data_IF_662257314240
#
_entry.id   IF_662257314240
#
_cell.length_a   1.000
_cell.length_b   1.000
_cell.length_c   1.000
_cell.angle_alpha   90.00
_cell.angle_beta   90.00
_cell.angle_gamma   90.00
#
_symmetry.space_group_name_H-M   'P 1'
#
loop_
_entity.id
_entity.type
_entity.pdbx_description
1 polymer ?
#
# COMPACT_ATOMS: atom_id res chain seq x y z
N UNK A 1 -6.03 -10.33 16.56
CA UNK A 1 -6.57 -10.18 14.85
C UNK A 1 -6.89 -11.70 15.28
N UNK A 2 -8.09 -12.08 14.99
CA UNK A 2 -8.53 -13.26 14.93
C UNK A 2 -8.60 -14.20 13.87
N UNK A 3 -7.10 -14.78 12.90
CA UNK A 3 -7.44 -15.09 11.75
C UNK A 3 -8.19 -16.16 11.27
N UNK A 4 -8.98 -16.07 10.53
CA UNK A 4 -9.63 -16.35 9.98
C UNK A 4 -9.27 -18.14 8.81
N UNK A 5 -9.03 -19.03 9.57
CA UNK A 5 -8.81 -20.43 9.23
C UNK A 5 -8.97 -20.94 8.15
N UNK A 6 -10.35 -20.53 7.60
CA UNK A 6 -11.31 -21.00 6.52
C UNK A 6 -10.46 -20.32 5.47
N UNK A 7 -10.19 -18.70 5.33
CA UNK A 7 -9.75 -18.59 4.11
C UNK A 7 -8.05 -18.84 3.61
N UNK A 8 -7.48 -19.58 4.66
CA UNK A 8 -6.21 -20.20 4.74
C UNK A 8 -5.92 -21.51 3.96
N UNK A 9 -7.21 -22.03 4.11
CA UNK A 9 -7.37 -23.61 3.77
C UNK A 9 -8.08 -23.69 2.71
N UNK A 10 -8.26 -22.56 2.15
CA UNK A 10 -8.96 -22.52 0.55
C UNK A 10 -10.43 -23.68 0.84
N UNK A 11 -11.37 -23.76 1.35
CA UNK A 11 -12.58 -25.08 1.38
C UNK A 11 -11.51 -26.58 1.79
N UNK A 12 -10.33 -26.96 1.95
CA UNK A 12 -9.50 -28.16 2.44
C UNK A 12 -10.10 -28.16 3.78
N UNK A 13 -10.29 -29.69 3.86
CA UNK A 13 -10.97 -30.06 4.75
C UNK A 13 -10.28 -30.92 5.59
N UNK A 14 -9.68 -29.94 7.06
CA UNK A 14 -8.23 -30.69 7.68
C UNK A 14 -8.90 -31.31 8.97
N UNK A 15 -8.12 -32.39 9.37
CA UNK A 15 -8.29 -33.28 10.50
C UNK A 15 -7.82 -32.46 11.55
N UNK A 16 -8.65 -32.41 12.73
CA UNK A 16 -8.24 -31.99 14.14
C UNK A 16 -6.81 -31.33 14.28
N UNK A 17 -5.44 -32.76 13.72
CA UNK A 17 -4.47 -32.83 14.18
C UNK A 17 -3.79 -31.49 12.89
N UNK A 18 -4.56 -31.69 12.24
CA UNK A 18 -3.73 -30.94 10.72
C UNK A 18 -4.26 -29.27 11.07
N UNK A 19 -5.31 -29.39 11.65
CA UNK A 19 -5.69 -27.88 12.13
C UNK A 19 -5.03 -27.31 13.56
N UNK A 20 -4.97 -28.40 14.29
CA UNK A 20 -4.08 -27.76 15.40
C UNK A 20 -2.78 -27.15 15.08
N UNK A 21 -1.85 -28.28 14.49
CA UNK A 21 -0.73 -27.65 13.72
C UNK A 21 -0.71 -26.55 13.19
N UNK A 22 -1.71 -26.33 12.24
CA UNK A 22 -1.91 -25.29 11.69
C UNK A 22 -2.09 -23.66 12.33
N UNK A 23 -3.08 -24.10 13.49
CA UNK A 23 -3.09 -22.82 14.68
C UNK A 23 -1.88 -22.79 15.25
N UNK A 24 -1.17 -23.85 15.74
CA UNK A 24 -0.35 -23.45 16.19
C UNK A 24 0.89 -22.73 15.63
N UNK A 25 1.28 -23.17 14.55
CA UNK A 25 2.25 -22.41 13.46
C UNK A 25 1.47 -20.67 13.17
N UNK A 26 0.08 -20.25 13.08
CA UNK A 26 0.10 -18.94 13.14
C UNK A 26 0.15 -18.46 14.19
N UNK A 27 0.14 -19.17 15.38
CA UNK A 27 0.41 -18.49 16.91
C UNK A 27 1.93 -18.34 17.25
N UNK A 28 2.57 -19.22 16.68
CA UNK A 28 3.79 -18.87 17.15
C UNK A 28 4.93 -19.20 16.17
N UNK A 29 4.49 -18.31 15.24
CA UNK A 29 5.54 -18.15 13.48
C UNK A 29 7.25 -18.00 13.97
N UNK A 30 7.21 -16.97 14.63
CA UNK A 30 8.58 -16.83 15.09
C UNK A 30 9.73 -17.79 15.71
N UNK A 31 8.96 -18.85 16.46
CA UNK A 31 9.73 -19.92 17.06
C UNK A 31 9.28 -21.44 16.20
N UNK A 32 8.26 -21.43 14.96
CA UNK A 32 7.82 -22.66 14.41
C UNK A 32 9.22 -22.84 13.25
N UNK A 33 9.67 -21.96 13.31
CA UNK A 33 10.96 -22.04 11.64
C UNK A 33 12.50 -22.82 13.20
N UNK A 34 12.38 -22.28 14.26
CA UNK A 34 13.87 -22.41 14.75
C UNK A 34 13.72 -23.72 14.92
N UNK A 35 12.57 -24.20 15.90
CA UNK A 35 12.22 -25.84 15.61
C UNK A 35 12.12 -26.73 14.77
N UNK A 36 11.99 -25.83 13.91
CA UNK A 36 11.90 -26.70 12.42
C UNK A 36 10.80 -27.58 12.36
N UNK A 37 10.71 -28.63 11.38
CA UNK A 37 9.60 -29.35 11.44
C UNK A 37 9.32 -30.40 12.68
N UNK A 38 10.72 -30.91 13.15
CA UNK A 38 10.57 -31.56 13.94
C UNK A 38 10.21 -30.99 15.49
N UNK A 39 10.46 -30.17 15.86
CA UNK A 39 9.84 -29.23 16.59
C UNK A 39 8.62 -29.08 16.70
N UNK A 40 8.13 -28.36 15.77
CA UNK A 40 6.75 -28.28 15.67
C UNK A 40 5.82 -29.75 15.71
N UNK A 41 6.41 -30.80 14.93
CA UNK A 41 5.68 -32.07 15.39
C UNK A 41 5.14 -32.50 16.46
N UNK A 42 6.50 -32.37 17.36
CA UNK A 42 6.86 -32.48 18.97
C UNK A 42 5.56 -31.47 19.69
N UNK A 43 5.98 -30.16 19.56
CA UNK A 43 4.84 -29.38 20.16
C UNK A 43 3.39 -29.78 20.02
N UNK A 44 2.93 -30.08 18.73
CA UNK A 44 1.36 -30.69 18.18
C UNK A 44 1.40 -32.24 18.23
N UNK A 45 1.99 -32.59 19.34
CA UNK A 45 2.45 -34.27 19.51
C UNK A 45 1.77 -35.40 18.62
N UNK A 46 2.58 -34.90 17.38
CA UNK A 46 2.30 -35.12 16.13
C UNK A 46 3.39 -35.95 15.62
N UNK A 47 3.49 -36.56 14.48
CA UNK A 47 5.03 -36.70 13.80
C UNK A 47 5.20 -36.24 12.58
N UNK A 48 6.82 -35.94 11.92
CA UNK A 48 7.32 -35.01 10.92
C UNK A 48 6.36 -35.33 10.06
N UNK A 49 5.90 -36.37 9.51
CA UNK A 49 4.98 -36.63 8.73
C UNK A 49 3.71 -36.20 8.65
N UNK A 50 2.86 -36.35 9.29
CA UNK A 50 1.66 -35.43 9.90
C UNK A 50 1.93 -33.72 9.46
N UNK A 51 2.65 -33.03 9.62
CA UNK A 51 3.41 -31.43 9.57
C UNK A 51 3.33 -31.87 7.60
N UNK A 52 4.18 -32.48 7.49
CA UNK A 52 4.36 -32.96 5.89
C UNK A 52 3.34 -32.88 4.96
N UNK A 53 2.62 -33.80 5.45
CA UNK A 53 1.08 -34.07 5.01
C UNK A 53 -0.03 -32.50 5.07
N UNK A 54 0.43 -31.98 6.15
CA UNK A 54 -0.26 -31.11 6.33
C UNK A 54 0.06 -29.91 4.72
N UNK A 55 1.52 -29.78 4.73
CA UNK A 55 1.85 -28.77 3.71
C UNK A 55 1.69 -28.87 2.77
N UNK A 56 1.80 -30.41 1.92
CA UNK A 56 1.37 -31.00 0.64
C UNK A 56 -0.41 -30.56 0.69
N UNK A 57 -1.18 -30.97 1.65
CA UNK A 57 -2.64 -30.82 1.87
C UNK A 57 -2.74 -30.00 1.13
N UNK A 58 -2.18 -28.52 2.01
CA UNK A 58 -2.31 -26.96 1.66
C UNK A 58 -1.88 -26.34 0.59
N UNK A 59 -1.21 -27.22 -0.79
CA UNK A 59 -0.94 -27.02 -1.64
C UNK A 59 0.88 -26.26 -2.06
N UNK A 60 1.74 -26.78 -0.93
CA UNK A 60 3.06 -26.28 -0.78
C UNK A 60 3.91 -27.91 -0.43
N UNK A 61 5.47 -27.30 -1.36
CA UNK A 61 5.94 -28.20 -1.53
C UNK A 61 7.12 -29.20 -0.18
N UNK A 62 6.34 -28.19 1.09
CA UNK A 62 7.19 -28.71 2.08
C UNK A 62 6.66 -27.47 3.07
N UNK A 63 7.49 -28.33 4.49
CA UNK A 63 7.40 -27.51 5.55
C UNK A 63 7.52 -25.73 5.73
N UNK A 64 8.76 -25.54 5.19
CA UNK A 64 9.68 -24.49 4.94
C UNK A 64 8.59 -23.05 4.21
N UNK A 65 8.22 -23.56 2.90
CA UNK A 65 7.35 -23.28 1.86
C UNK A 65 6.25 -22.63 2.64
N UNK A 66 5.43 -23.77 3.18
CA UNK A 66 4.46 -23.17 3.73
C UNK A 66 4.47 -22.04 4.73
N UNK A 67 5.79 -22.57 6.04
CA UNK A 67 6.33 -21.13 7.00
C UNK A 67 6.14 -19.90 6.14
N UNK A 68 7.22 -19.48 5.50
CA UNK A 68 6.90 -18.65 4.57
C UNK A 68 5.69 -17.97 4.01
N UNK A 69 5.08 -18.74 3.39
CA UNK A 69 3.72 -18.40 2.95
C UNK A 69 2.71 -17.95 4.28
N UNK A 70 2.61 -18.62 5.18
CA UNK A 70 2.01 -18.63 6.43
C UNK A 70 2.51 -16.74 7.05
N UNK A 71 3.56 -16.59 7.13
CA UNK A 71 4.46 -15.72 7.21
C UNK A 71 3.84 -14.40 7.20
N UNK A 72 3.83 -14.21 5.58
CA UNK A 72 3.28 -13.61 4.75
C UNK A 72 1.51 -12.89 4.70
N UNK A 73 1.09 -14.24 5.23
CA UNK A 73 -0.73 -14.40 5.06
C UNK A 73 -1.05 -13.55 6.73
N UNK A 74 -0.32 -14.21 7.98
CA UNK A 74 -0.83 -13.70 9.18
C UNK A 74 0.02 -12.23 9.67
N UNK A 75 0.58 -11.49 8.61
CA UNK A 75 0.88 -10.24 9.03
C UNK A 75 1.37 -9.61 10.73
N UNK A 76 2.91 -9.82 10.62
CA UNK A 76 3.33 -9.70 12.03
C UNK A 76 4.73 -10.24 12.00
N UNK A 77 5.46 -9.06 11.62
CA UNK A 77 7.11 -8.75 11.72
C UNK A 77 7.26 -7.74 12.69
N UNK A 78 6.92 -7.80 13.64
CA UNK A 78 7.44 -7.37 15.32
C UNK A 78 8.28 -7.21 15.22
N UNK A 79 9.20 -6.77 14.56
CA UNK A 79 10.94 -6.28 14.89
C UNK A 79 11.79 -5.46 14.09
N UNK A 80 11.98 -4.33 15.29
CA UNK A 80 12.18 -3.21 14.91
C UNK A 80 13.14 -2.76 13.66
N UNK A 81 13.18 -1.68 13.12
CA UNK A 81 14.19 -0.94 12.24
C UNK A 81 15.30 -1.05 11.96
N UNK A 82 14.68 -1.63 10.30
CA UNK A 82 16.11 -1.21 9.79
C UNK A 82 14.87 -0.93 8.60
N UNK A 83 15.58 -0.04 7.61
CA UNK A 83 14.44 -0.16 6.58
C UNK A 83 14.24 -1.53 6.12
N UNK A 84 13.09 -1.93 5.64
CA UNK A 84 12.36 -3.21 5.00
C UNK A 84 12.50 -2.97 4.10
N UNK A 85 13.72 -3.47 3.26
CA UNK A 85 14.49 -3.33 1.84
C UNK A 85 13.47 -4.50 1.74
N UNK A 86 13.38 -5.17 2.72
CA UNK A 86 12.47 -7.07 1.90
C UNK A 86 10.85 -7.09 1.43
N UNK A 87 10.26 -5.55 1.98
CA UNK A 87 8.87 -5.57 1.44
C UNK A 87 8.69 -4.49 0.35
N UNK A 88 9.55 -3.34 0.23
CA UNK A 88 9.70 -3.03 -1.28
C UNK A 88 10.50 -3.62 -2.02
N UNK A 89 11.26 -3.99 -1.96
CA UNK A 89 12.06 -5.21 -2.82
C UNK A 89 11.47 -6.19 -3.21
N UNK A 90 10.44 -6.68 -2.26
CA UNK A 90 9.38 -7.80 -2.71
C UNK A 90 8.32 -7.38 -3.64
N UNK A 91 7.69 -6.22 -3.54
CA UNK A 91 6.93 -5.19 -3.66
C UNK A 91 7.03 -4.45 -5.38
N UNK A 92 8.64 -4.06 -5.31
CA UNK A 92 8.66 -3.14 -6.22
C UNK A 92 9.68 -3.54 -6.70
N UNK A 93 11.00 -4.25 -6.22
CA UNK A 93 11.95 -4.41 -6.92
C UNK A 93 13.58 -3.85 -6.01
N UNK A 94 14.26 -3.88 -5.83
CA UNK A 94 15.56 -3.96 -5.13
C UNK A 94 16.07 -2.27 -5.60
N UNK A 95 15.36 -1.73 -6.92
CA UNK A 95 15.63 -0.52 -7.24
C UNK A 95 14.40 0.46 -7.80
N UNK A 96 13.30 -0.11 -8.11
CA UNK A 96 12.19 0.24 -8.05
C UNK A 96 11.59 1.64 -7.72
N UNK A 97 11.87 2.28 -6.18
CA UNK A 97 11.77 3.27 -6.07
C UNK A 97 12.57 3.89 -4.58
N UNK A 98 13.01 5.15 -5.92
CA UNK A 98 13.85 6.03 -5.04
C UNK A 98 13.81 6.21 -3.47
N UNK A 99 15.46 6.67 -2.35
CA UNK A 99 15.03 6.74 -1.08
C UNK A 99 14.25 8.52 -1.06
N UNK A 100 14.34 9.11 -2.49
CA UNK A 100 13.28 10.74 -2.04
C UNK A 100 12.19 10.02 -2.24
N UNK A 101 11.64 9.73 -2.96
CA UNK A 101 10.40 8.96 -3.27
C UNK A 101 9.83 8.01 -1.93
N UNK A 102 10.91 7.62 -1.45
CA UNK A 102 10.45 6.80 -0.28
C UNK A 102 10.12 7.89 0.88
N UNK A 103 11.07 8.58 1.30
CA UNK A 103 10.96 9.54 2.03
C UNK A 103 9.22 10.72 2.28
N UNK A 104 9.27 10.65 0.63
CA UNK A 104 7.98 11.44 0.30
C UNK A 104 6.60 11.03 0.91
N UNK A 105 7.04 9.47 0.30
CA UNK A 105 5.93 8.24 0.59
C UNK A 105 5.16 8.44 1.83
N UNK A 106 6.31 8.36 3.63
CA UNK A 106 6.15 8.49 4.72
C UNK A 106 5.91 9.58 5.32
N UNK A 107 6.42 11.17 4.37
CA UNK A 107 5.81 11.82 4.94
C UNK A 107 4.28 12.30 5.11
N UNK A 108 3.72 12.04 3.11
CA UNK A 108 2.84 12.29 2.96
C UNK A 108 1.66 11.07 4.02
N UNK A 109 2.65 10.06 4.34
CA UNK A 109 1.56 9.10 5.26
C UNK A 109 1.38 9.67 6.71
N UNK A 110 2.37 10.55 7.23
CA UNK A 110 2.84 11.59 7.90
C UNK A 110 1.41 11.84 8.35
N UNK A 111 1.66 13.43 7.17
CA UNK A 111 0.37 14.09 7.40
C UNK A 111 -0.63 13.51 7.12
N UNK A 112 -1.31 12.28 6.49
CA UNK A 112 -2.59 11.89 6.65
C UNK A 112 -2.91 11.54 7.55
N UNK A 113 -1.63 10.68 8.35
CA UNK A 113 -2.45 10.20 9.85
C UNK A 113 -2.70 11.24 10.64
N UNK A 114 -1.74 12.46 10.99
CA UNK A 114 -2.19 13.68 11.86
C UNK A 114 -2.96 14.69 11.72
N UNK A 115 -3.69 14.11 10.37
CA UNK A 115 -5.02 15.20 9.80
C UNK A 115 -6.55 15.14 10.61
N UNK A 116 -6.53 15.66 11.46
CA UNK A 116 -8.25 15.51 11.69
C UNK A 116 -9.52 16.02 10.85
N UNK A 117 -8.84 16.42 9.69
CA UNK A 117 -9.68 17.25 8.87
C UNK A 117 -9.29 16.11 7.75
N UNK A 118 -10.63 16.62 6.43
CA UNK A 118 -10.73 15.99 5.34
C UNK A 118 -8.94 15.90 4.47
N UNK A 119 -9.32 14.20 3.91
CA UNK A 119 -7.59 14.45 2.62
C UNK A 119 -8.48 14.54 1.44
N UNK A 120 -8.61 15.67 0.48
CA UNK A 120 -8.78 15.73 -0.95
C UNK A 120 -8.36 15.31 -1.68
N UNK A 121 -8.78 14.40 -2.55
CA UNK A 121 -7.80 13.53 -3.46
C UNK A 121 -8.69 13.94 -4.97
N UNK A 122 -7.31 14.84 -6.42
CA UNK A 122 -8.13 14.70 -7.26
C UNK A 122 -6.96 14.43 -8.23
N UNK A 123 -8.22 14.19 -9.17
CA UNK A 123 -7.40 13.66 -10.51
C UNK A 123 -8.39 13.44 -11.88
N UNK A 124 -7.66 13.76 -12.90
CA UNK A 124 -8.24 13.50 -13.94
C UNK A 124 -7.96 13.04 -15.10
N UNK A 125 -9.25 12.56 -16.06
CA UNK A 125 -9.19 10.95 -17.01
C UNK A 125 -8.65 9.85 -16.34
N UNK A 126 -7.30 9.09 -17.07
CA UNK A 126 -6.91 7.87 -16.64
C UNK A 126 -6.55 8.23 -15.09
N UNK A 127 -5.90 9.47 -14.70
CA UNK A 127 -5.40 9.74 -13.25
C UNK A 127 -6.79 9.94 -12.01
N UNK A 128 -7.51 10.25 -12.88
CA UNK A 128 -9.06 10.07 -11.90
C UNK A 128 -8.92 8.52 -10.83
N UNK A 129 -8.46 7.74 -12.14
CA UNK A 129 -9.29 5.94 -11.81
C UNK A 129 -8.17 6.05 -9.98
N UNK A 130 -6.61 6.34 -10.32
CA UNK A 130 -5.85 5.84 -9.18
C UNK A 130 -6.15 7.30 -8.03
N UNK A 131 -6.40 8.23 -8.22
CA UNK A 131 -7.63 9.09 -7.01
C UNK A 131 -8.83 8.34 -6.72
N UNK A 132 -9.36 7.89 -7.34
CA UNK A 132 -10.63 7.24 -6.83
C UNK A 132 -9.85 5.82 -5.93
N UNK A 133 -9.02 5.12 -6.39
CA UNK A 133 -7.90 3.79 -6.01
C UNK A 133 -7.46 4.39 -4.52
N UNK A 134 -6.88 5.42 -4.13
CA UNK A 134 -6.56 5.72 -3.19
C UNK A 134 -7.48 5.83 -2.09
N UNK A 135 -8.18 6.62 -2.66
CA UNK A 135 -9.07 7.52 -2.20
C UNK A 135 -10.33 6.25 -1.30
N UNK A 136 -10.45 5.18 -2.29
CA UNK A 136 -10.83 3.78 -1.41
C UNK A 136 -10.36 3.18 -0.28
N UNK A 137 -9.28 3.36 -0.37
CA UNK A 137 -8.32 2.58 0.79
C UNK A 137 -8.11 3.47 1.75
N UNK A 138 -8.28 4.95 1.59
CA UNK A 138 -8.54 5.86 2.78
C UNK A 138 -9.43 5.23 3.27
N UNK A 139 -10.68 5.84 2.59
CA UNK A 139 -12.14 5.81 2.83
C UNK A 139 -12.26 4.17 4.26
N UNK A 140 -11.65 2.94 3.34
CA UNK A 140 -11.64 1.71 4.00
C UNK A 140 -10.70 1.79 5.33
N UNK A 141 -9.95 2.69 5.56
CA UNK A 141 -9.01 2.85 6.57
C UNK A 141 -9.70 4.03 8.03
N UNK A 142 -11.09 4.39 7.97
CA UNK A 142 -12.00 5.34 8.31
C UNK A 142 -11.44 6.93 7.75
N UNK A 143 -10.21 7.13 6.95
CA UNK A 143 -10.00 8.40 6.76
C UNK A 143 -11.22 9.12 5.99
N UNK A 144 -11.60 10.45 6.54
CA UNK A 144 -12.37 10.70 5.92
C UNK A 144 -11.69 11.85 4.68
N UNK A 145 -12.34 11.18 3.80
CA UNK A 145 -11.55 12.12 2.33
C UNK A 145 -13.24 12.09 1.38
N UNK A 146 -12.65 13.47 0.81
CA UNK A 146 -13.35 14.06 -0.36
C UNK A 146 -12.91 13.21 -2.33
N UNK A 147 -13.66 12.97 -2.83
CA UNK A 147 -12.35 12.40 -4.19
C UNK A 147 -13.88 13.88 -5.02
N UNK A 148 -12.73 14.11 -5.84
CA UNK A 148 -13.36 14.43 -7.45
C UNK A 148 -12.34 14.88 -8.56
N UNK A 149 -13.23 14.50 -9.79
CA UNK A 149 -12.34 14.79 -10.62
C UNK A 149 -12.79 16.18 -11.82
N UNK A 150 -12.30 15.89 -13.09
CA UNK A 150 -12.64 17.19 -14.13
C UNK A 150 -13.84 17.26 -14.10
N UNK A 151 -14.79 16.19 -14.22
CA UNK A 151 -16.52 16.41 -14.66
C UNK A 151 -17.04 17.20 -13.86
N UNK A 152 -16.54 17.52 -12.22
CA UNK A 152 -17.15 17.98 -11.14
C UNK A 152 -17.01 19.46 -11.13
N UNK A 153 -18.04 20.38 -10.08
CA UNK A 153 -17.47 21.93 -9.97
C UNK A 153 -16.55 22.20 -9.24
N UNK A 154 -15.75 22.72 -9.52
CA UNK A 154 -14.51 23.38 -8.62
C UNK A 154 -15.11 23.92 -7.74
N UNK A 155 -16.30 24.36 -7.16
CA UNK A 155 -16.52 24.84 -5.78
C UNK A 155 -17.05 23.61 -5.06
N UNK A 156 -16.99 22.14 -5.55
CA UNK A 156 -16.35 21.30 -4.33
C UNK A 156 -14.97 21.46 -3.83
N UNK A 157 -13.79 21.97 -4.27
CA UNK A 157 -12.53 22.46 -3.61
C UNK A 157 -12.54 23.19 -2.80
N UNK A 158 -13.40 24.28 -3.25
CA UNK A 158 -13.20 26.01 -3.17
C UNK A 158 -14.07 26.13 -1.45
N UNK A 159 -15.06 25.14 -1.38
CA UNK A 159 -16.37 25.74 -0.28
C UNK A 159 -16.16 24.79 0.95
N UNK A 160 -15.01 23.78 0.46
CA UNK A 160 -14.57 22.73 1.46
C UNK A 160 -13.22 23.39 1.89
N UNK A 161 -12.51 24.20 1.67
CA UNK A 161 -10.87 24.71 1.87
C UNK A 161 -10.58 24.71 3.07
N UNK A 162 -11.05 25.00 4.00
CA UNK A 162 -11.46 25.28 5.37
C UNK A 162 -10.99 23.91 6.05
N UNK A 163 -11.55 22.89 5.91
CA UNK A 163 -11.38 21.39 6.22
C UNK A 163 -10.85 20.39 5.20
N UNK A 164 -10.01 20.97 4.49
CA UNK A 164 -9.35 20.12 3.83
C UNK A 164 -7.61 19.90 4.58
N UNK A 165 -7.47 18.82 5.04
CA UNK A 165 -5.98 19.08 5.87
C UNK A 165 -4.61 18.93 5.10
N UNK A 166 -4.84 17.82 4.10
CA UNK A 166 -4.38 17.41 2.78
C UNK A 166 -4.85 17.17 1.97
N UNK A 167 -4.16 18.04 0.51
CA UNK A 167 -4.66 17.96 -0.55
C UNK A 167 -3.63 16.73 -1.80
N UNK A 168 -4.34 15.62 -2.26
CA UNK A 168 -3.52 14.70 -3.19
C UNK A 168 -3.77 14.74 -4.32
N UNK A 169 -2.83 15.25 -5.05
CA UNK A 169 -3.25 15.63 -6.95
C UNK A 169 -2.48 14.50 -7.65
N UNK A 170 -3.53 13.94 -8.04
CA UNK A 170 -3.06 12.74 -9.45
C UNK A 170 -2.58 13.44 -10.93
N UNK A 171 -1.74 13.70 -11.57
CA UNK A 171 -1.83 14.09 -12.61
C UNK A 171 -0.27 14.10 -13.68
N UNK A 172 -0.16 12.75 -14.23
CA UNK A 172 0.61 11.94 -14.90
C UNK A 172 1.92 13.13 -15.86
N UNK A 173 1.02 14.17 -16.65
CA UNK A 173 2.35 15.08 -17.29
C UNK A 173 2.69 16.11 -16.43
N UNK A 174 2.22 16.05 -15.03
CA UNK A 174 2.29 17.34 -13.93
C UNK A 174 1.72 18.74 -14.14
N UNK A 175 0.92 19.15 -15.68
CA UNK A 175 0.72 20.33 -16.22
C UNK A 175 -0.51 20.35 -16.80
N UNK A 176 -1.20 19.89 -15.89
CA UNK A 176 -3.13 19.86 -16.40
C UNK A 176 -3.53 21.53 -15.76
N UNK A 177 -4.13 22.34 -16.62
CA UNK A 177 -4.57 23.52 -15.68
C UNK A 177 -5.48 23.27 -14.65
N UNK A 178 -7.13 22.43 -14.94
CA UNK A 178 -7.24 21.43 -13.70
C UNK A 178 -7.36 21.50 -12.45
N UNK A 179 -6.01 20.96 -12.19
CA UNK A 179 -5.07 20.52 -11.52
C UNK A 179 -4.00 21.48 -10.98
N UNK A 180 -3.36 22.28 -11.43
CA UNK A 180 -2.45 23.13 -11.00
C UNK A 180 -3.35 24.28 -10.44
N UNK A 181 -4.42 24.28 -11.35
CA UNK A 181 -5.10 25.73 -10.56
C UNK A 181 -5.72 25.54 -8.92
N UNK A 182 -5.93 24.15 -9.30
CA UNK A 182 -5.88 23.66 -7.69
C UNK A 182 -5.28 23.54 -6.88
N UNK A 183 -3.99 22.86 -7.02
CA UNK A 183 -3.07 23.63 -6.31
C UNK A 183 -2.19 24.68 -6.01
N UNK A 184 -2.58 25.56 -6.99
CA UNK A 184 -2.39 27.40 -6.63
C UNK A 184 -2.90 27.61 -5.32
N UNK A 185 -4.57 27.07 -5.33
CA UNK A 185 -5.33 27.62 -4.69
C UNK A 185 -4.84 26.73 -3.21
N UNK A 186 -4.30 25.34 -3.11
CA UNK A 186 -3.92 24.97 -1.95
C UNK A 186 -2.85 25.54 -1.42
N UNK A 187 -2.09 26.00 -2.10
CA UNK A 187 -0.71 26.69 -1.46
C UNK A 187 -0.95 28.00 -1.00
N UNK A 188 -2.01 28.79 -1.67
CA UNK A 188 -2.55 29.97 -1.28
C UNK A 188 -3.19 29.93 -0.29
N UNK A 189 -3.81 28.57 0.39
CA UNK A 189 -4.57 28.22 1.86
C UNK A 189 -3.63 27.51 2.19
N UNK A 190 -2.66 27.44 2.21
CA UNK A 190 -1.44 26.44 3.35
C UNK A 190 -1.89 25.64 3.41
N UNK A 191 -2.57 24.55 2.74
CA UNK A 191 -2.79 23.32 2.61
C UNK A 191 -1.88 22.57 1.80
N UNK A 192 -1.69 21.26 2.99
CA UNK A 192 -0.21 20.49 2.48
C UNK A 192 -0.55 19.73 1.53
N UNK A 193 -0.01 19.84 0.20
CA UNK A 193 -0.20 19.50 -0.89
C UNK A 193 1.24 18.26 -1.55
N UNK A 194 0.50 17.16 -1.53
CA UNK A 194 0.84 16.04 -2.68
C UNK A 194 0.76 15.57 -3.81
N UNK A 195 1.64 16.19 -4.71
CA UNK A 195 1.54 15.64 -6.02
C UNK A 195 2.08 14.72 -6.58
N UNK A 196 0.95 13.55 -7.37
CA UNK A 196 1.79 12.32 -8.22
C UNK A 196 1.74 12.46 -9.64
N UNK A 197 2.84 12.51 -10.24
CA UNK A 197 3.05 12.85 -11.19
C UNK A 197 4.64 11.67 -11.36
N UNK A 198 4.77 12.21 -13.38
CA UNK A 198 5.45 11.80 -13.91
C UNK A 198 7.25 11.94 -13.10
N UNK A 199 8.67 11.36 -13.24
CA UNK A 199 9.79 11.93 -13.06
C UNK A 199 10.11 12.92 -13.63
N UNK A 200 9.51 13.48 -14.82
CA UNK A 200 10.07 14.85 -15.23
C UNK A 200 9.73 16.28 -14.86
N UNK A 201 10.57 17.21 -14.88
CA UNK A 201 10.40 18.66 -14.82
C UNK A 201 8.84 18.95 -14.96
N UNK A 202 7.75 19.57 -14.01
CA UNK A 202 6.82 19.83 -14.51
C UNK A 202 6.08 20.58 -13.21
N UNK A 203 5.21 21.75 -13.83
CA UNK A 203 5.20 22.97 -12.28
C UNK A 203 4.23 22.16 -11.54
N UNK A 204 3.64 21.11 -11.52
CA UNK A 204 3.32 20.12 -9.95
C UNK A 204 4.73 19.84 -9.39
N UNK A 205 5.47 19.03 -9.99
CA UNK A 205 6.87 18.87 -9.00
C UNK A 205 6.87 20.61 -8.23
N UNK A 206 6.84 21.74 -8.46
CA UNK A 206 7.90 22.70 -8.08
C UNK A 206 6.35 23.02 -7.36
N UNK A 207 5.20 23.08 -7.64
CA UNK A 207 3.98 23.60 -6.28
C UNK A 207 3.50 22.82 -5.25
N UNK A 208 4.05 21.39 -4.98
CA UNK A 208 3.56 20.58 -4.34
C UNK A 208 4.28 20.86 -3.16
N UNK A 209 4.46 20.47 -2.21
CA UNK A 209 5.17 20.37 -0.61
C UNK A 209 5.68 18.79 -0.47
N UNK A 210 5.43 17.96 -1.24
CA UNK A 210 5.65 16.70 -1.21
C UNK A 210 5.36 16.22 -3.03
N UNK A 211 6.26 15.50 -3.30
CA UNK A 211 6.25 14.86 -5.03
C UNK A 211 6.32 13.24 -4.68
N UNK A 212 5.65 12.11 -4.81
CA UNK A 212 5.76 11.08 -5.42
C UNK A 212 5.88 11.11 -7.27
N UNK A 213 6.91 10.92 -7.52
CA UNK A 213 7.87 10.57 -8.60
C UNK A 213 7.15 9.31 -9.61
N UNK A 214 6.45 8.79 -10.49
CA UNK A 214 6.52 7.52 -11.10
C UNK A 214 7.29 7.48 -12.08
N UNK A 215 8.21 6.52 -12.77
CA UNK A 215 8.65 6.30 -14.15
C UNK A 215 7.60 6.66 -15.28
N UNK A 216 8.00 7.15 -16.29
CA UNK A 216 6.85 6.92 -17.27
C UNK A 216 7.80 6.58 -18.68
N UNK A 217 7.22 5.08 -19.47
CA UNK A 217 8.15 4.81 -20.28
C UNK A 217 7.70 5.84 -21.56
N UNK A 218 6.15 6.68 -21.12
CA UNK A 218 6.30 7.09 -22.58
C UNK A 218 5.33 8.67 -21.88
N UNK A 219 6.71 9.38 -21.67
CA UNK A 219 5.65 10.94 -21.19
C UNK A 219 5.57 11.56 -22.44
N UNK A 220 5.77 11.82 -23.36
CA UNK A 220 5.26 12.80 -24.46
C UNK A 220 3.78 12.21 -25.03
N UNK A 221 3.34 10.88 -24.52
CA UNK A 221 1.64 10.52 -25.24
C UNK A 221 1.08 11.04 -24.07
N UNK A 222 0.30 12.29 -24.47
CA UNK A 222 -0.55 13.36 -23.88
C UNK A 222 -1.61 12.25 -23.98
N UNK A 223 -2.33 11.57 -25.00
CA UNK A 223 -3.59 10.92 -25.03
C UNK A 223 -3.93 9.35 -24.86
N UNK A 224 -2.38 8.78 -24.15
CA UNK A 224 -2.39 7.39 -23.50
C UNK A 224 -2.80 6.90 -24.66
N UNK A 225 -2.44 6.54 -25.77
CA UNK A 225 -2.43 5.45 -26.89
C UNK A 225 -1.74 4.73 -26.53
N UNK A 226 -0.38 4.59 -26.07
CA UNK A 226 0.56 3.71 -26.17
C UNK A 226 0.38 3.14 -24.55
N UNK A 227 0.86 1.61 -24.70
CA UNK A 227 1.25 1.10 -23.11
C UNK A 227 1.85 1.46 -22.56
N UNK A 228 1.56 1.96 -21.12
CA UNK A 228 2.59 2.33 -19.96
C UNK A 228 2.32 1.67 -18.55
N UNK A 229 3.75 1.62 -18.32
CA UNK A 229 3.64 0.75 -16.81
C UNK A 229 3.25 2.27 -15.70
N UNK A 230 3.24 3.61 -15.83
CA UNK A 230 2.90 4.80 -15.48
C UNK A 230 1.94 4.04 -14.28
N UNK A 231 1.07 3.99 -14.83
CA UNK A 231 -0.83 3.71 -13.61
C UNK A 231 0.17 2.47 -12.86
N UNK A 232 0.39 1.64 -13.50
CA UNK A 232 0.61 0.22 -12.39
C UNK A 232 1.28 0.71 -11.43
N UNK A 233 2.66 1.15 -12.12
CA UNK A 233 3.56 2.00 -10.53
C UNK A 233 3.19 3.31 -9.67
N UNK A 234 2.44 3.67 -10.55
CA UNK A 234 1.60 4.50 -9.24
C UNK A 234 1.07 3.55 -8.73
N UNK A 235 -0.41 3.11 -8.79
CA UNK A 235 -0.89 1.96 -7.77
C UNK A 235 0.37 1.48 -7.04
N UNK A 236 1.36 0.72 -7.17
CA UNK A 236 2.43 1.13 -6.74
C UNK A 236 2.41 1.72 -5.47
N UNK A 237 2.78 2.60 -5.85
CA UNK A 237 3.17 3.31 -5.28
C UNK A 237 2.16 4.21 -3.76
N UNK A 238 1.10 4.09 -4.22
CA UNK A 238 -0.36 3.93 -3.32
C UNK A 238 -0.01 2.70 -2.12
N UNK A 239 0.40 1.43 -3.03
CA UNK A 239 0.34 0.64 -1.95
C UNK A 239 1.61 0.96 -0.80
N UNK A 240 2.23 1.18 -1.03
CA UNK A 240 3.71 1.66 -0.24
C UNK A 240 3.08 2.97 0.74
N UNK A 241 2.64 3.92 -0.10
CA UNK A 241 2.02 4.70 0.86
C UNK A 241 0.95 4.70 1.95
N UNK A 242 0.42 3.83 1.68
CA UNK A 242 -1.01 2.98 2.93
C UNK A 242 0.33 1.68 3.61
N UNK A 243 1.12 1.09 2.82
CA UNK A 243 2.03 0.44 4.48
C UNK A 243 2.74 1.68 5.23
N UNK A 244 2.83 2.25 4.57
CA UNK A 244 3.98 3.48 5.40
C UNK A 244 3.04 3.79 6.35
N UNK A 245 1.60 4.36 5.99
CA UNK A 245 0.48 4.89 7.21
C UNK A 245 0.18 3.46 8.08
N UNK A 246 -0.32 2.54 7.53
CA UNK A 246 0.48 1.46 8.72
C UNK A 246 1.03 1.48 9.95
N UNK A 247 2.14 1.36 9.29
CA UNK A 247 3.42 1.21 10.27
C UNK A 247 3.16 2.70 10.99
N UNK A 248 2.77 3.94 10.84
CA UNK A 248 2.72 4.76 11.28
C UNK A 248 1.82 5.02 12.52
N UNK A 249 0.49 4.31 11.92
CA UNK A 249 -0.39 4.28 12.81
C UNK A 249 -0.92 3.26 14.36
N UNK A 250 -0.07 2.07 13.81
CA UNK A 250 0.21 1.65 15.10
C UNK A 250 1.41 1.44 16.40
N UNK A 251 1.96 2.37 16.02
CA UNK A 251 2.70 3.41 17.20
C UNK A 251 1.73 4.46 18.27
#
# INVERSE_FOLDING_TARGET
MEIDIEKLTCGIQLTDIERNVLEYLLTHLDQALKLGVRGVARENFTSTSTVMRLSRKLGYNGFIEMYYKLLGAVGGVSRGYEVNEDFVSHFAGKEAVSLENYQNLRRAAEKICATPDTVFIYGMGFSSMMANYLGKKLLVLGIKCILSDGADSIGIFENNMESIGVFIAFSRSGRSPHVLNRVKTAEENSIFTVGFTHAGDSPLKEQSDCVIEVEDDNPLDDRNMKPTLYFAKTMMMIELLIYEYYRISIK
#
